data_IF_503864648812
#
_entry.id   IF_503864648812
#
_cell.length_a   1.000
_cell.length_b   1.000
_cell.length_c   1.000
_cell.angle_alpha   90.00
_cell.angle_beta   90.00
_cell.angle_gamma   90.00
#
_symmetry.space_group_name_H-M   'P 1'
#
loop_
_entity.id
_entity.type
_entity.pdbx_description
1 polymer ?
#
# COMPACT_ATOMS: atom_id res chain seq x y z
N UNK A 1 -5.72 -27.35 19.07
CA UNK A 1 -6.86 -28.60 18.37
C UNK A 1 -6.71 -28.08 16.66
N UNK A 2 -6.57 -28.90 15.95
CA UNK A 2 -6.37 -28.60 14.53
C UNK A 2 -7.06 -27.87 13.85
N UNK A 3 -8.79 -28.18 14.39
CA UNK A 3 -10.33 -27.75 13.81
C UNK A 3 -10.33 -26.58 14.14
N UNK A 4 -10.09 -26.02 14.80
CA UNK A 4 -10.09 -24.81 15.98
C UNK A 4 -9.24 -23.79 15.30
N UNK A 5 -7.76 -23.98 15.14
CA UNK A 5 -7.04 -23.29 13.96
C UNK A 5 -7.30 -22.49 13.06
N UNK A 6 -7.77 -23.55 12.16
CA UNK A 6 -7.99 -23.30 10.94
C UNK A 6 -9.01 -22.40 10.73
N UNK A 7 -10.13 -21.86 11.06
CA UNK A 7 -10.80 -20.64 11.24
C UNK A 7 -10.52 -19.19 11.84
N UNK A 8 -9.00 -19.53 12.70
CA UNK A 8 -8.32 -18.63 12.97
C UNK A 8 -7.28 -18.28 11.91
N UNK A 9 -6.76 -19.06 11.11
CA UNK A 9 -6.00 -18.74 10.22
C UNK A 9 -6.54 -17.98 8.71
N UNK A 10 -7.72 -18.67 8.86
CA UNK A 10 -8.40 -17.85 7.74
C UNK A 10 -8.83 -16.14 8.01
N UNK A 11 -9.05 -16.22 8.93
CA UNK A 11 -9.36 -15.06 9.63
C UNK A 11 -7.85 -13.73 9.52
N UNK A 12 -6.94 -14.61 9.89
CA UNK A 12 -5.78 -13.83 9.74
C UNK A 12 -5.13 -13.55 8.46
N UNK A 13 -5.64 -14.70 7.92
CA UNK A 13 -4.70 -14.63 6.16
C UNK A 13 -5.92 -13.26 5.13
N UNK A 14 -7.49 -13.62 6.20
CA UNK A 14 -7.96 -12.91 5.14
C UNK A 14 -7.74 -11.32 5.25
N UNK A 15 -7.34 -11.12 6.66
CA UNK A 15 -7.01 -9.56 7.26
C UNK A 15 -6.01 -9.44 6.54
N UNK A 16 -4.97 -10.40 6.60
CA UNK A 16 -3.54 -9.33 5.50
C UNK A 16 -3.28 -9.50 4.68
N UNK A 17 -4.02 -10.33 3.60
CA UNK A 17 -4.29 -10.19 2.37
C UNK A 17 -5.60 -9.40 1.82
N UNK A 18 -6.09 -8.79 2.75
CA UNK A 18 -6.95 -7.95 2.15
C UNK A 18 -6.74 -6.28 2.22
N UNK A 19 -5.72 -5.97 3.21
CA UNK A 19 -4.91 -5.31 3.57
C UNK A 19 -3.76 -4.91 2.31
N UNK A 20 -3.16 -6.37 2.25
CA UNK A 20 -2.27 -6.42 1.34
C UNK A 20 -2.61 -5.95 -0.49
N UNK A 21 -3.07 -6.91 -1.09
CA UNK A 21 -4.07 -6.91 -2.11
C UNK A 21 -4.89 -5.19 -2.52
N UNK A 22 -5.04 -4.77 -1.25
CA UNK A 22 -6.22 -3.24 -1.12
C UNK A 22 -7.38 -3.48 -1.97
N UNK A 23 -8.03 -4.58 -1.77
CA UNK A 23 -9.01 -5.18 -2.36
C UNK A 23 -9.50 -6.09 -1.73
N UNK A 24 -11.04 -6.70 -1.96
CA UNK A 24 -11.39 -8.16 -1.46
C UNK A 24 -10.87 -9.37 -1.62
N UNK A 25 -11.14 -10.11 -0.73
CA UNK A 25 -10.10 -11.32 -1.35
C UNK A 25 -10.93 -12.64 -1.38
N UNK A 26 -10.80 -13.04 -2.66
CA UNK A 26 -11.52 -13.96 -3.80
C UNK A 26 -11.43 -15.52 -2.63
N UNK A 27 -12.26 -15.97 -3.04
CA UNK A 27 -12.47 -17.20 -2.64
C UNK A 27 -11.21 -18.14 -3.15
N UNK A 28 -11.17 -18.47 -4.26
CA UNK A 28 -9.95 -18.79 -5.20
C UNK A 28 -8.37 -18.48 -4.02
N UNK A 29 -8.34 -17.06 -4.11
CA UNK A 29 -7.28 -16.37 -3.23
C UNK A 29 -7.15 -17.31 -1.77
N UNK A 30 -8.40 -17.21 -1.27
CA UNK A 30 -8.28 -17.45 0.19
C UNK A 30 -7.56 -19.41 0.19
N UNK A 31 -8.26 -20.12 -0.55
CA UNK A 31 -8.13 -21.47 -1.00
C UNK A 31 -6.63 -21.74 -1.43
N UNK A 32 -5.97 -20.50 -1.91
CA UNK A 32 -4.71 -21.13 -2.60
C UNK A 32 -3.61 -20.43 -1.24
N UNK A 33 -3.87 -19.55 0.24
CA UNK A 33 -3.39 -18.84 0.96
C UNK A 33 -3.57 -20.53 2.24
N UNK A 34 -5.20 -20.84 2.42
CA UNK A 34 -5.17 -21.45 2.90
C UNK A 34 -4.30 -23.14 2.86
N UNK A 35 -3.84 -23.20 1.31
CA UNK A 35 -3.31 -24.54 1.26
C UNK A 35 -2.06 -24.20 1.16
N UNK A 36 -1.35 -22.80 1.77
CA UNK A 36 0.07 -22.85 2.02
C UNK A 36 0.04 -22.73 3.68
N UNK A 37 -0.63 -22.34 4.01
CA UNK A 37 -0.78 -22.37 5.52
C UNK A 37 -0.99 -24.08 5.91
N UNK A 38 -1.19 -24.74 5.55
CA UNK A 38 -1.65 -25.81 5.73
C UNK A 38 -0.57 -26.93 5.55
N UNK A 39 0.54 -26.82 4.28
CA UNK A 39 1.65 -27.02 3.98
C UNK A 39 2.89 -26.52 5.27
N UNK A 40 2.60 -25.42 5.60
CA UNK A 40 3.46 -24.90 7.10
C UNK A 40 3.19 -25.38 8.26
N UNK A 41 1.84 -25.86 8.13
CA UNK A 41 1.19 -26.05 9.17
C UNK A 41 1.65 -27.50 9.63
N UNK A 42 1.56 -28.49 8.54
CA UNK A 42 2.41 -29.86 8.41
C UNK A 42 3.80 -30.29 8.64
N UNK A 43 4.13 -29.03 8.46
CA UNK A 43 5.79 -28.97 8.23
C UNK A 43 6.09 -28.99 10.04
N UNK A 44 5.34 -27.79 10.82
CA UNK A 44 5.46 -27.95 12.53
C UNK A 44 4.47 -27.35 12.99
N UNK A 45 4.21 -26.37 12.97
CA UNK A 45 2.91 -25.37 13.57
C UNK A 45 2.15 -24.62 13.30
N UNK A 46 0.89 -23.83 13.92
CA UNK A 46 0.15 -23.07 13.51
C UNK A 46 1.36 -21.62 12.74
N UNK A 47 2.26 -21.00 13.41
CA UNK A 47 2.73 -20.15 13.34
C UNK A 47 3.60 -20.04 12.13
N UNK A 48 4.67 -21.39 11.90
CA UNK A 48 4.80 -21.64 10.41
C UNK A 48 3.75 -22.01 9.65
N UNK A 49 2.77 -21.88 9.64
CA UNK A 49 1.43 -22.09 8.91
C UNK A 49 1.34 -20.75 7.81
N UNK A 50 0.91 -19.59 9.41
CA UNK A 50 0.82 -18.41 8.58
C UNK A 50 2.16 -17.72 8.16
N UNK A 51 3.23 -18.35 8.68
CA UNK A 51 4.59 -17.79 7.70
C UNK A 51 4.13 -17.76 6.40
N UNK A 52 3.94 -19.40 5.88
CA UNK A 52 3.90 -19.86 4.80
C UNK A 52 2.36 -18.92 4.32
N UNK A 53 1.44 -19.00 4.74
CA UNK A 53 0.46 -18.08 3.99
C UNK A 53 1.07 -16.52 3.44
N UNK A 54 1.50 -16.39 4.94
CA UNK A 54 1.86 -14.39 4.90
C UNK A 54 2.96 -14.11 3.41
N UNK A 55 3.81 -15.28 3.50
CA UNK A 55 4.93 -15.09 2.64
C UNK A 55 4.85 -15.34 0.55
N UNK A 56 3.58 -16.11 0.95
CA UNK A 56 2.91 -16.37 -0.34
C UNK A 56 2.34 -14.78 -0.70
N UNK A 57 0.90 -14.18 0.01
CA UNK A 57 1.10 -12.87 0.09
C UNK A 57 1.90 -11.98 -0.55
N UNK A 58 3.45 -12.13 -0.04
CA UNK A 58 4.31 -10.83 -0.18
C UNK A 58 4.59 -11.25 -1.47
N UNK A 59 4.77 -12.19 -2.34
CA UNK A 59 5.37 -12.21 -3.18
C UNK A 59 4.39 -12.90 -4.19
N UNK A 60 2.85 -12.39 -3.70
CA UNK A 60 1.77 -11.96 -5.20
C UNK A 60 1.86 -11.18 -6.11
N UNK A 61 2.00 -10.93 -7.21
CA UNK A 61 1.70 -9.90 -8.09
C UNK A 61 0.89 -9.17 -7.77
N UNK A 62 -0.60 -9.20 -7.16
CA UNK A 62 -1.23 -8.44 -6.66
C UNK A 62 -0.48 -7.16 -5.40
N UNK A 63 0.24 -7.79 -4.34
CA UNK A 63 0.85 -7.33 -3.38
C UNK A 63 2.31 -6.49 -4.07
N UNK A 64 2.97 -6.89 -5.08
CA UNK A 64 4.03 -6.28 -5.54
C UNK A 64 3.64 -4.98 -6.21
N UNK A 65 2.81 -5.31 -7.66
CA UNK A 65 2.43 -4.59 -8.39
C UNK A 65 0.96 -3.70 -7.77
N UNK A 66 0.84 -2.66 -8.27
CA UNK A 66 -0.58 -1.90 -8.70
C UNK A 66 -1.19 -1.59 -9.44
N UNK A 67 -2.55 -2.64 -10.01
CA UNK A 67 -2.96 -2.99 -11.38
C UNK A 67 -4.38 -1.93 -11.11
N UNK A 68 -4.39 -1.81 -12.29
CA UNK A 68 -6.40 -1.48 -12.79
C UNK A 68 -6.61 -2.42 -13.86
N UNK A 69 -7.61 -2.73 -13.18
CA UNK A 69 -8.52 -3.58 -13.83
C UNK A 69 -9.19 -2.63 -14.95
N UNK A 70 -8.60 -3.11 -16.44
CA UNK A 70 -9.32 -2.59 -17.33
C UNK A 70 -10.35 -3.59 -18.17
N UNK A 71 -11.48 -2.44 -17.96
CA UNK A 71 -12.57 -3.07 -18.67
C UNK A 71 -12.49 -4.16 -20.26
N UNK A 72 -13.03 -5.46 -20.29
CA UNK A 72 -12.77 -6.47 -21.18
C UNK A 72 -13.34 -6.06 -22.56
N UNK A 73 -14.48 -4.83 -22.55
CA UNK A 73 -15.20 -3.88 -23.51
C UNK A 73 -13.92 -2.86 -24.24
N UNK A 74 -12.87 -2.37 -23.63
CA UNK A 74 -12.28 -0.96 -23.61
C UNK A 74 -11.58 -0.95 -25.24
N UNK A 75 -12.60 -0.25 -25.95
CA UNK A 75 -11.62 0.02 -27.44
C UNK A 75 -10.34 1.08 -27.14
N UNK A 76 -9.30 0.96 -27.90
CA UNK A 76 -7.95 1.51 -28.05
C UNK A 76 -8.00 3.33 -27.72
N UNK A 77 -7.42 3.65 -26.97
CA UNK A 77 -7.35 5.24 -26.82
C UNK A 77 -8.93 5.78 -26.10
N UNK A 78 -9.47 5.11 -25.23
CA UNK A 78 -11.15 5.26 -25.00
C UNK A 78 -10.28 4.97 -23.14
N UNK A 79 -10.83 6.39 -22.39
CA UNK A 79 -10.23 6.16 -20.89
C UNK A 79 -11.92 5.73 -20.27
N UNK A 80 -11.57 5.10 -19.11
CA UNK A 80 -11.95 4.12 -18.15
C UNK A 80 -11.95 4.79 -17.16
N UNK A 81 -13.44 4.52 -16.06
CA UNK A 81 -13.08 4.98 -14.91
C UNK A 81 -12.81 3.72 -13.87
N UNK A 82 -11.60 3.99 -12.96
CA UNK A 82 -11.25 3.48 -11.90
C UNK A 82 -12.31 3.07 -11.32
N UNK A 83 -12.21 1.90 -10.12
CA UNK A 83 -12.90 1.47 -8.74
C UNK A 83 -12.67 1.88 -7.85
N UNK A 84 -13.64 1.94 -6.37
CA UNK A 84 -13.41 2.65 -5.81
C UNK A 84 -11.98 1.86 -4.99
N UNK A 85 -11.65 1.22 -4.99
CA UNK A 85 -10.37 0.35 -4.62
C UNK A 85 -8.98 0.59 -5.26
N UNK A 86 -8.82 0.83 -6.52
CA UNK A 86 -7.84 1.15 -7.42
C UNK A 86 -7.81 2.59 -7.07
N UNK A 87 -8.96 3.75 -6.50
CA UNK A 87 -8.89 5.00 -6.27
C UNK A 87 -8.04 5.18 -4.65
N UNK A 88 -8.82 4.26 -3.79
CA UNK A 88 -7.85 4.11 -2.72
C UNK A 88 -6.74 3.75 -2.46
N UNK A 89 -6.34 2.86 -3.62
CA UNK A 89 -4.69 2.66 -3.61
C UNK A 89 -3.78 3.55 -4.37
N UNK A 90 -4.49 4.38 -5.44
CA UNK A 90 -3.86 5.32 -5.75
C UNK A 90 -3.89 6.62 -4.81
N UNK A 91 -4.86 7.00 -4.29
CA UNK A 91 -4.52 8.27 -3.03
C UNK A 91 -3.87 7.64 -2.07
N UNK A 92 -3.40 6.58 -1.53
CA UNK A 92 -2.95 6.23 -0.38
C UNK A 92 -1.32 6.16 -0.64
N UNK A 93 -1.05 5.52 -2.22
CA UNK A 93 0.10 5.36 -1.94
C UNK A 93 0.88 6.69 -3.05
N UNK A 94 -0.06 7.92 -3.52
CA UNK A 94 -0.06 9.25 -3.70
C UNK A 94 0.75 10.04 -2.42
N UNK A 95 -0.15 10.29 -1.80
CA UNK A 95 -0.12 10.79 -0.41
C UNK A 95 1.28 10.20 0.74
N UNK A 96 0.85 9.20 1.00
CA UNK A 96 1.80 8.35 1.89
C UNK A 96 2.22 6.97 1.59
N UNK A 97 2.90 7.01 0.33
CA UNK A 97 4.03 6.16 -0.06
C UNK A 97 3.52 4.82 0.52
N UNK A 98 2.33 4.30 1.08
CA UNK A 98 2.47 3.43 1.30
C UNK A 98 0.59 2.82 1.23
N UNK A 99 0.20 1.54 1.89
CA UNK A 99 -1.10 0.71 1.62
C UNK A 99 -2.45 1.77 2.06
N UNK A 100 -3.69 1.60 1.90
CA UNK A 100 -4.64 2.23 2.58
C UNK A 100 -4.91 2.05 3.54
N UNK A 101 -5.35 2.75 4.61
CA UNK A 101 -5.78 2.46 6.01
C UNK A 101 -7.24 1.76 5.79
N UNK A 102 -7.79 0.99 6.77
CA UNK A 102 -9.32 0.59 6.92
C UNK A 102 -10.23 1.59 6.72
N UNK A 103 -9.73 2.54 6.70
CA UNK A 103 -11.23 3.89 6.44
C UNK A 103 -11.25 3.99 5.34
N UNK A 104 -10.53 4.13 4.39
CA UNK A 104 -10.28 4.40 3.29
C UNK A 104 -10.59 3.29 2.17
N UNK A 105 -9.98 1.81 2.60
CA UNK A 105 -10.80 0.59 2.30
C UNK A 105 -12.55 0.51 2.24
N UNK A 106 -12.77 0.66 4.07
CA UNK A 106 -14.24 1.09 3.85
C UNK A 106 -14.77 1.35 3.32
N UNK A 107 -14.70 2.95 2.92
CA UNK A 107 -15.22 3.48 2.16
C UNK A 107 -15.27 2.93 0.70
N UNK A 108 -14.31 2.98 0.43
CA UNK A 108 -14.16 1.64 -1.22
C UNK A 108 -14.94 0.52 -1.27
N UNK A 109 -15.38 -0.08 0.10
CA UNK A 109 -16.15 -1.05 -0.12
C UNK A 109 -17.51 -1.04 -0.22
N UNK A 110 -17.70 0.63 0.37
CA UNK A 110 -19.36 0.83 -0.05
C UNK A 110 -19.32 1.67 -0.81
N UNK A 111 -18.35 1.39 -2.25
CA UNK A 111 -19.03 2.35 -3.06
C UNK A 111 -18.68 4.07 -2.63
N UNK A 112 -18.48 5.00 -1.91
CA UNK A 112 -18.68 5.69 -1.13
C UNK A 112 -17.59 6.67 -1.70
N UNK A 113 -16.12 5.55 -1.67
CA UNK A 113 -14.92 6.95 -1.85
C UNK A 113 -15.18 8.26 -3.01
N UNK A 114 -15.47 7.28 -4.07
CA UNK A 114 -15.39 8.46 -5.69
C UNK A 114 -16.74 9.79 -5.69
N UNK A 115 -17.37 9.92 -4.02
CA UNK A 115 -18.39 10.73 -4.26
C UNK A 115 -17.62 12.08 -3.60
N UNK A 116 -17.72 13.35 -4.21
CA UNK A 116 -16.68 14.55 -4.33
C UNK A 116 -16.92 14.78 -2.58
N UNK A 117 -17.76 15.15 -2.24
CA UNK A 117 -17.56 15.13 -0.56
C UNK A 117 -16.98 14.59 0.37
N UNK A 118 -17.34 12.94 0.32
CA UNK A 118 -16.18 12.23 0.59
C UNK A 118 -14.80 11.95 0.38
N UNK A 119 -14.35 11.96 -1.01
CA UNK A 119 -13.15 12.63 -1.44
C UNK A 119 -12.28 13.66 -0.98
N UNK A 120 -12.63 14.48 -1.04
CA UNK A 120 -12.53 15.51 -0.46
C UNK A 120 -12.14 15.67 0.89
N UNK A 121 -12.89 15.15 1.80
CA UNK A 121 -13.13 15.00 3.35
C UNK A 121 -11.54 13.78 3.64
N UNK A 122 -11.52 12.77 3.26
CA UNK A 122 -10.43 11.62 2.81
C UNK A 122 -9.11 12.34 2.29
N UNK A 123 -8.91 13.41 1.71
CA UNK A 123 -7.87 14.15 1.22
C UNK A 123 -7.22 14.86 2.05
N UNK A 124 -8.27 15.66 2.57
CA UNK A 124 -7.80 16.59 4.33
C UNK A 124 -7.39 15.84 4.75
N UNK A 125 -7.95 14.51 5.65
CA UNK A 125 -7.78 13.76 6.81
C UNK A 125 -6.15 12.99 6.41
N UNK A 126 -6.02 12.44 5.14
CA UNK A 126 -5.08 11.92 4.76
C UNK A 126 -3.59 12.79 4.75
N UNK A 127 -3.79 14.43 4.19
CA UNK A 127 -2.67 15.34 4.75
C UNK A 127 -2.27 16.00 5.66
N UNK A 128 -2.82 15.38 7.00
CA UNK A 128 -2.99 16.07 8.04
C UNK A 128 -2.21 14.69 8.96
N UNK A 129 -2.18 13.08 8.41
CA UNK A 129 -1.56 11.91 9.10
C UNK A 129 0.15 12.58 8.54
N UNK A 130 0.72 12.07 9.71
CA UNK A 130 2.53 12.03 9.77
C UNK A 130 2.84 11.16 8.75
N UNK A 131 1.46 9.93 7.64
CA UNK A 131 2.56 9.35 6.64
C UNK A 131 2.19 10.67 5.26
N UNK A 132 1.75 11.98 5.63
CA UNK A 132 1.77 12.38 4.45
C UNK A 132 2.85 13.37 3.97
N UNK A 133 3.95 13.13 4.81
CA UNK A 133 5.71 13.67 5.08
C UNK A 133 5.94 13.04 4.10
N UNK A 134 5.56 11.45 3.39
CA UNK A 134 6.16 10.65 1.94
C UNK A 134 5.65 11.29 0.92
N UNK A 135 4.74 12.72 1.15
CA UNK A 135 4.37 13.12 -0.60
C UNK A 135 5.62 14.12 -0.54
N UNK A 136 6.09 14.83 0.39
CA UNK A 136 7.14 15.98 0.25
C UNK A 136 8.43 15.20 0.10
N UNK A 137 8.83 13.92 0.75
CA UNK A 137 10.12 13.70 0.60
C UNK A 137 9.86 12.99 -0.65
N UNK A 138 9.28 12.20 -1.16
CA UNK A 138 8.97 11.66 -2.66
C UNK A 138 8.82 12.59 -3.49
N UNK A 139 7.99 13.49 -3.85
CA UNK A 139 7.66 14.27 -5.07
C UNK A 139 8.56 15.27 -4.26
N UNK A 140 8.81 16.29 -3.25
CA UNK A 140 9.10 17.49 -3.25
C UNK A 140 10.99 17.52 -3.49
N UNK A 141 11.01 16.41 -2.56
CA UNK A 141 13.08 16.08 -2.65
C UNK A 141 13.45 15.92 -3.90
N UNK A 142 12.89 15.10 -4.81
CA UNK A 142 12.81 14.51 -6.28
C UNK A 142 12.41 15.77 -7.39
N UNK A 143 11.59 16.57 -7.26
CA UNK A 143 11.37 17.81 -7.73
C UNK A 143 12.31 18.62 -7.68
N UNK A 144 12.47 18.87 -6.54
CA UNK A 144 14.19 20.16 -6.19
C UNK A 144 15.21 19.64 -6.31
N UNK A 145 15.55 18.27 -6.56
CA UNK A 145 16.40 17.70 -7.13
C UNK A 145 17.69 17.40 -5.62
N UNK A 146 17.20 17.61 -4.65
CA UNK A 146 17.36 17.56 -3.29
C UNK A 146 18.61 16.71 -2.55
N UNK A 147 18.04 15.32 -3.24
CA UNK A 147 19.15 13.82 -3.44
C UNK A 147 20.34 14.57 -3.86
N UNK A 148 20.46 15.64 -4.96
CA UNK A 148 21.66 16.32 -5.47
C UNK A 148 22.44 16.79 -4.49
N UNK A 149 21.91 17.26 -3.41
CA UNK A 149 22.68 18.67 -2.14
C UNK A 149 23.84 17.44 -1.46
N UNK A 150 23.43 16.02 -1.60
CA UNK A 150 24.42 15.01 -1.09
C UNK A 150 25.58 14.49 -1.60
N UNK A 151 25.63 15.26 -3.28
CA UNK A 151 26.84 14.73 -4.21
C UNK A 151 27.75 16.42 -4.02
N UNK A 152 27.28 17.56 -3.67
CA UNK A 152 27.83 19.27 -3.74
C UNK A 152 28.58 19.28 -2.62
N UNK A 153 29.84 19.04 -2.45
CA UNK A 153 30.99 19.79 -1.82
C UNK A 153 31.35 20.89 -2.35
N UNK A 154 30.88 21.62 -2.04
CA UNK A 154 31.43 23.64 -2.21
C UNK A 154 32.81 23.71 -1.69
N UNK A 155 33.97 24.59 -2.16
CA UNK A 155 35.21 24.76 -1.71
C UNK A 155 35.24 25.37 -0.76
N UNK A 156 34.30 25.98 -0.04
CA UNK A 156 34.45 26.86 1.16
C UNK A 156 34.08 26.26 2.13
N UNK A 157 34.96 26.84 3.40
CA UNK A 157 35.17 25.97 4.89
C UNK A 157 33.74 26.58 5.78
N UNK A 158 32.67 27.16 4.81
CA UNK A 158 31.38 27.46 5.41
C UNK A 158 29.88 26.51 5.23
N UNK A 159 30.61 26.15 4.19
CA UNK A 159 29.95 24.79 3.76
C UNK A 159 29.99 23.49 4.54
N UNK A 160 29.71 23.44 5.57
CA UNK A 160 29.75 22.24 6.46
C UNK A 160 28.09 21.14 6.64
N UNK A 161 28.68 20.00 6.94
CA UNK A 161 27.30 19.02 6.92
C UNK A 161 26.22 19.28 7.64
N UNK A 162 26.60 20.42 8.77
CA UNK A 162 25.09 20.78 9.58
C UNK A 162 24.34 21.83 8.21
N UNK A 163 24.94 22.58 7.69
CA UNK A 163 24.07 23.65 6.47
C UNK A 163 23.64 22.76 5.86
N UNK A 164 24.25 21.82 4.94
CA UNK A 164 23.62 21.12 4.56
C UNK A 164 22.16 20.42 5.16
N UNK A 165 22.17 19.74 6.38
CA UNK A 165 20.90 19.18 7.00
C UNK A 165 19.92 20.16 7.39
N UNK A 166 20.19 21.61 7.02
CA UNK A 166 19.79 22.95 7.68
C UNK A 166 18.74 23.13 6.41
N UNK A 167 19.47 23.17 5.20
CA UNK A 167 18.96 23.46 3.64
C UNK A 167 18.03 22.44 3.20
N UNK A 168 18.12 21.44 3.85
CA UNK A 168 16.93 20.32 3.39
C UNK A 168 15.92 20.43 4.09
N UNK A 169 16.15 20.90 5.30
CA UNK A 169 14.64 20.70 6.49
C UNK A 169 14.12 21.65 6.26
N UNK A 170 14.68 23.12 5.84
CA UNK A 170 13.86 24.27 5.44
C UNK A 170 13.41 24.35 4.23
N UNK A 171 13.55 23.77 3.05
CA UNK A 171 13.12 23.46 1.41
C UNK A 171 11.43 22.39 1.58
#
# INVERSE_FOLDING_TARGET
NASAEEPCAQKILQALAYRAFRRPVSEQSMKTLMAFYQEGRTLRDFDTGIQYGLSRILVDPRFVFRFEEEPDDLKDGENYAINDFELASRLSFFLWSSIPDDELLSLAAAGKLADSAQLDRQIKRMLQDPKAQALVENFGFSWLSLAKLDSVNPTSDDFDGSLRVAMKRET
#
